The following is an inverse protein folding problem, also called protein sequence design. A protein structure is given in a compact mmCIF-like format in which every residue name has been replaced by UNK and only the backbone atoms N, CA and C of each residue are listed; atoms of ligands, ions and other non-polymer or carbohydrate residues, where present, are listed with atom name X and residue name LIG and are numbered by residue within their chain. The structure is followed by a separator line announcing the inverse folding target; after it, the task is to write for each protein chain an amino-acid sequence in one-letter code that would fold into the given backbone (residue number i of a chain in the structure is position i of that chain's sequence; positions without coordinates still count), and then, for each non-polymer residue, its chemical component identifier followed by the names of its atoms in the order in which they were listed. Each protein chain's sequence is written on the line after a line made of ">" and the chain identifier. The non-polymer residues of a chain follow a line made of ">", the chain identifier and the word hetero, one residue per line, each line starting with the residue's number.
data_IF_847377576408
#
_entry.id   IF_847377576408
#
_cell.length_a   1.000
_cell.length_b   1.000
_cell.length_c   1.000
_cell.angle_alpha   90.00
_cell.angle_beta   90.00
_cell.angle_gamma   90.00
#
_symmetry.space_group_name_H-M   'P 1'
#
loop_
_entity.id
_entity.type
_entity.pdbx_description
1 polymer ?
#
# COMPACT_ATOMS: atom_id res chain seq x y z
N UNK A 1 -77.54 17.00 -39.92
CA UNK A 1 -75.82 15.73 -40.08
C UNK A 1 -74.89 16.19 -40.46
N UNK A 2 -74.07 17.06 -39.22
CA UNK A 2 -72.52 17.01 -40.23
C UNK A 2 -71.56 16.11 -40.34
N UNK A 3 -71.60 15.54 -41.22
CA UNK A 3 -70.32 14.46 -41.76
C UNK A 3 -68.91 15.44 -41.75
N UNK A 4 -68.40 14.83 -40.55
CA UNK A 4 -66.75 15.31 -40.03
C UNK A 4 -65.72 14.63 -40.96
N UNK A 5 -65.38 15.21 -42.14
CA UNK A 5 -64.14 14.96 -43.10
C UNK A 5 -62.81 14.48 -42.56
N UNK A 6 -62.56 13.25 -42.12
CA UNK A 6 -61.22 13.13 -41.69
C UNK A 6 -59.88 13.43 -42.41
N UNK A 7 -59.37 13.87 -42.58
CA UNK A 7 -58.00 14.43 -43.63
C UNK A 7 -56.88 13.57 -43.18
N UNK A 8 -56.06 13.13 -43.79
CA UNK A 8 -55.19 11.95 -44.16
C UNK A 8 -53.93 12.86 -43.17
N UNK A 9 -53.06 12.28 -42.47
CA UNK A 9 -51.75 12.99 -42.07
C UNK A 9 -50.58 13.32 -43.21
N UNK A 10 -49.80 14.13 -43.49
CA UNK A 10 -49.21 13.90 -44.39
C UNK A 10 -47.49 13.12 -44.06
N UNK A 11 -47.53 12.69 -45.73
CA UNK A 11 -46.98 11.84 -46.10
C UNK A 11 -44.85 12.43 -45.29
N UNK A 12 -44.35 11.76 -44.57
CA UNK A 12 -42.78 12.36 -43.95
C UNK A 12 -42.11 11.96 -45.18
N UNK A 13 -41.60 13.08 -45.62
CA UNK A 13 -40.60 13.18 -46.58
C UNK A 13 -39.63 12.44 -46.36
N UNK A 14 -38.75 11.79 -47.49
CA UNK A 14 -37.57 10.94 -47.01
C UNK A 14 -36.41 11.88 -47.04
N UNK A 15 -36.01 12.16 -45.99
CA UNK A 15 -34.53 13.29 -45.41
C UNK A 15 -33.51 11.99 -45.48
N UNK A 16 -32.51 12.38 -46.63
CA UNK A 16 -31.68 11.81 -46.72
C UNK A 16 -30.44 11.99 -45.79
N UNK A 17 -29.63 10.48 -45.43
CA UNK A 17 -29.00 10.67 -44.20
C UNK A 17 -27.70 11.56 -44.27
N UNK A 18 -27.46 12.07 -43.56
CA UNK A 18 -26.05 13.29 -43.26
C UNK A 18 -24.78 12.26 -43.75
N UNK A 19 -23.86 12.93 -44.07
CA UNK A 19 -22.59 12.00 -44.76
C UNK A 19 -22.41 11.87 -43.17
N UNK A 20 -21.30 10.19 -43.18
CA UNK A 20 -20.50 9.99 -42.04
C UNK A 20 -19.33 10.89 -41.66
N UNK A 21 -19.27 11.41 -40.75
CA UNK A 21 -18.33 11.66 -40.23
C UNK A 21 -16.73 11.43 -40.27
N UNK A 22 -15.76 11.56 -40.88
CA UNK A 22 -14.44 10.93 -40.54
C UNK A 22 -14.03 9.88 -39.98
N UNK A 23 -14.13 10.26 -38.48
CA UNK A 23 -14.47 9.42 -37.84
C UNK A 23 -15.28 8.25 -37.64
N UNK A 24 -16.15 8.34 -37.90
CA UNK A 24 -17.39 6.97 -38.18
C UNK A 24 -16.75 5.54 -38.95
N UNK A 25 -15.93 7.27 -40.17
CA UNK A 25 -15.57 5.81 -41.17
C UNK A 25 -14.04 5.01 -40.67
N UNK A 26 -13.22 6.03 -40.15
CA UNK A 26 -12.17 5.30 -39.65
C UNK A 26 -12.54 3.91 -38.61
N UNK A 27 -13.76 4.45 -37.40
CA UNK A 27 -14.00 3.67 -36.86
C UNK A 27 -14.73 2.18 -37.10
N UNK A 28 -15.11 2.58 -38.78
CA UNK A 28 -16.32 1.25 -39.03
C UNK A 28 -15.07 0.68 -40.16
N UNK A 29 -14.10 0.93 -40.32
CA UNK A 29 -12.76 0.37 -40.72
C UNK A 29 -12.11 -0.81 -39.84
N UNK A 30 -11.83 -0.03 -38.60
CA UNK A 30 -11.51 -0.80 -37.25
C UNK A 30 -12.22 -1.98 -37.36
N UNK A 31 -13.56 -1.31 -37.13
CA UNK A 31 -14.55 -3.09 -36.61
C UNK A 31 -14.23 -3.86 -37.99
N UNK A 32 -14.16 -3.59 -38.84
CA UNK A 32 -14.26 -4.85 -40.09
C UNK A 32 -13.00 -5.31 -39.91
N UNK A 33 -12.37 -4.84 -39.91
CA UNK A 33 -10.75 -5.29 -39.53
C UNK A 33 -10.27 -5.83 -38.46
N UNK A 34 -11.64 -6.15 -37.30
CA UNK A 34 -11.04 -6.59 -36.02
C UNK A 34 -11.82 -7.91 -36.52
N UNK A 35 -13.01 -7.55 -37.17
CA UNK A 35 -14.10 -9.13 -37.51
C UNK A 35 -13.40 -10.01 -38.65
N UNK A 36 -12.46 -9.11 -39.78
CA UNK A 36 -11.63 -9.93 -40.65
C UNK A 36 -10.68 -10.80 -39.65
N UNK A 37 -9.73 -10.00 -38.63
CA UNK A 37 -8.96 -11.15 -38.13
C UNK A 37 -9.69 -11.99 -36.68
N UNK A 38 -10.82 -11.87 -36.41
CA UNK A 38 -11.61 -12.42 -35.83
C UNK A 38 -11.87 -13.66 -36.68
N UNK A 39 -12.23 -13.88 -37.89
CA UNK A 39 -12.83 -14.76 -38.67
C UNK A 39 -11.83 -15.76 -38.67
N UNK A 40 -10.47 -14.86 -39.27
CA UNK A 40 -9.25 -15.98 -39.47
C UNK A 40 -8.62 -16.60 -38.37
N UNK A 41 -9.11 -16.09 -37.25
CA UNK A 41 -8.92 -16.90 -35.70
C UNK A 41 -9.87 -18.31 -35.53
N UNK A 42 -10.82 -18.37 -36.75
CA UNK A 42 -12.19 -19.46 -36.35
C UNK A 42 -12.70 -19.13 -35.31
N UNK A 43 -12.93 -17.56 -34.54
CA UNK A 43 -13.50 -17.23 -33.73
C UNK A 43 -14.95 -16.64 -34.65
N UNK A 44 -14.58 -15.75 -35.51
CA UNK A 44 -15.64 -15.50 -36.58
C UNK A 44 -17.04 -15.98 -37.10
N UNK A 45 -17.44 -16.71 -36.06
CA UNK A 45 -19.02 -17.68 -36.67
C UNK A 45 -19.39 -17.85 -35.69
N UNK A 46 -21.16 -17.28 -36.19
CA UNK A 46 -22.10 -17.73 -35.37
C UNK A 46 -22.60 -18.88 -34.18
N UNK A 47 -22.26 -17.98 -33.44
CA UNK A 47 -22.60 -18.33 -31.94
C UNK A 47 -22.81 -19.75 -31.35
N UNK A 48 -21.64 -20.51 -31.92
CA UNK A 48 -20.99 -22.07 -31.35
C UNK A 48 -21.70 -22.00 -29.59
N UNK A 49 -22.24 -22.15 -29.22
CA UNK A 49 -22.87 -22.59 -27.80
C UNK A 49 -21.92 -23.73 -27.54
N UNK A 50 -21.10 -23.22 -26.89
CA UNK A 50 -20.24 -23.93 -26.00
C UNK A 50 -20.71 -25.09 -25.21
N UNK A 51 -20.67 -26.63 -25.83
CA UNK A 51 -21.28 -27.40 -24.88
C UNK A 51 -21.37 -27.39 -23.59
N UNK A 52 -22.15 -27.03 -22.83
CA UNK A 52 -22.31 -27.32 -21.62
C UNK A 52 -21.86 -28.24 -20.86
N UNK A 53 -20.89 -27.76 -20.26
CA UNK A 53 -20.23 -28.86 -19.17
C UNK A 53 -21.08 -29.52 -18.70
N UNK A 54 -21.17 -30.99 -18.24
CA UNK A 54 -21.63 -31.54 -17.46
C UNK A 54 -21.98 -30.90 -15.83
N UNK A 55 -22.56 -30.65 -14.96
CA UNK A 55 -22.77 -30.51 -14.25
C UNK A 55 -21.65 -30.99 -12.97
N UNK A 56 -20.40 -30.44 -12.36
CA UNK A 56 -19.82 -31.27 -11.70
C UNK A 56 -20.32 -30.72 -9.98
N UNK A 57 -20.71 -32.09 -9.29
CA UNK A 57 -21.35 -31.84 -8.17
C UNK A 57 -21.24 -30.63 -6.89
N UNK A 58 -21.99 -29.98 -6.75
CA UNK A 58 -21.83 -28.37 -5.89
C UNK A 58 -21.83 -29.32 -4.39
N UNK A 59 -20.74 -28.39 -3.52
CA UNK A 59 -20.16 -29.07 -2.39
C UNK A 59 -21.07 -28.60 -1.45
N UNK A 60 -22.10 -29.64 -0.67
CA UNK A 60 -23.09 -29.08 0.68
C UNK A 60 -22.16 -27.64 1.08
N UNK A 61 -23.68 -26.73 0.53
CA UNK A 61 -23.31 -25.49 1.85
C UNK A 61 -24.08 -25.13 2.60
N UNK A 62 -23.82 -25.01 3.88
CA UNK A 62 -23.80 -25.00 5.25
C UNK A 62 -25.35 -24.47 5.55
N UNK A 63 -26.59 -24.53 5.99
CA UNK A 63 -27.75 -24.20 6.26
C UNK A 63 -27.03 -22.62 7.24
N UNK A 64 -27.38 -21.48 5.72
CA UNK A 64 -27.88 -20.14 6.20
C UNK A 64 -29.14 -19.85 6.25
N UNK A 65 -29.64 -19.67 7.26
CA UNK A 65 -30.85 -18.80 7.68
C UNK A 65 -31.58 -18.12 6.42
N UNK A 66 -33.00 -18.58 5.89
CA UNK A 66 -33.24 -18.10 4.90
C UNK A 66 -34.18 -16.53 5.11
N UNK A 67 -33.19 -15.73 4.54
CA UNK A 67 -33.67 -14.24 4.33
C UNK A 67 -34.11 -14.66 2.96
N UNK A 68 -35.85 -13.96 3.10
CA UNK A 68 -36.61 -13.91 1.83
C UNK A 68 -35.95 -13.65 0.35
N UNK A 69 -35.92 -14.69 -0.76
CA UNK A 69 -35.27 -14.81 -2.00
C UNK A 69 -36.01 -13.96 -2.29
N UNK A 70 -35.90 -12.22 -2.65
CA UNK A 70 -36.37 -11.65 -3.86
C UNK A 70 -36.27 -12.28 -5.26
N UNK A 71 -37.33 -13.19 -5.52
CA UNK A 71 -37.81 -13.65 -6.68
C UNK A 71 -38.00 -12.77 -8.17
N UNK A 72 -36.59 -12.80 -9.26
CA UNK A 72 -36.08 -11.82 -9.86
C UNK A 72 -37.55 -12.49 -10.81
N UNK A 73 -38.48 -11.54 -11.42
CA UNK A 73 -39.93 -11.11 -12.31
C UNK A 73 -39.43 -11.46 -13.48
N UNK A 74 -37.63 -11.54 -13.78
CA UNK A 74 -37.22 -11.58 -15.58
C UNK A 74 -37.90 -13.11 -15.76
N UNK A 75 -37.64 -14.54 -14.73
CA UNK A 75 -38.17 -15.47 -15.52
C UNK A 75 -39.40 -15.78 -15.78
N UNK A 76 -40.50 -15.27 -15.97
CA UNK A 76 -41.39 -15.37 -16.46
C UNK A 76 -41.80 -14.67 -17.72
N UNK A 77 -41.38 -14.21 -18.49
CA UNK A 77 -41.65 -14.09 -20.07
C UNK A 77 -42.17 -12.82 -20.49
N UNK A 78 -43.33 -12.46 -19.40
CA UNK A 78 -44.36 -11.53 -19.87
C UNK A 78 -43.77 -10.28 -20.07
N UNK A 79 -44.42 -9.24 -21.02
CA UNK A 79 -43.63 -7.85 -21.02
C UNK A 79 -43.72 -6.90 -19.47
N UNK A 80 -42.90 -6.36 -19.69
CA UNK A 80 -43.02 -5.51 -18.48
C UNK A 80 -43.78 -4.50 -18.25
N UNK A 81 -44.16 -4.30 -17.39
CA UNK A 81 -45.03 -2.94 -17.23
C UNK A 81 -44.25 -2.00 -17.23
N UNK A 82 -45.00 -0.96 -18.46
CA UNK A 82 -44.24 -0.11 -18.58
C UNK A 82 -44.89 1.13 -17.12
N UNK A 83 -44.49 1.08 -16.22
CA UNK A 83 -44.56 1.82 -14.88
C UNK A 83 -44.09 2.54 -15.44
N UNK A 84 -44.57 3.64 -16.04
CA UNK A 84 -44.09 5.49 -16.10
C UNK A 84 -43.52 5.52 -14.49
N UNK A 85 -42.32 5.75 -14.76
CA UNK A 85 -41.91 6.23 -13.55
C UNK A 85 -41.95 7.79 -13.32
N UNK A 86 -42.98 7.69 -12.04
CA UNK A 86 -43.56 9.27 -11.53
C UNK A 86 -41.67 9.54 -11.37
N UNK A 87 -41.56 10.60 -12.06
CA UNK A 87 -40.67 11.31 -11.87
C UNK A 87 -40.90 11.93 -10.41
N UNK A 88 -40.09 11.53 -9.88
CA UNK A 88 -40.11 11.55 -8.25
C UNK A 88 -38.51 12.77 -8.01
N UNK A 89 -39.39 14.31 -8.18
CA UNK A 89 -38.19 15.04 -8.37
C UNK A 89 -36.97 15.08 -7.49
N UNK A 90 -37.25 14.41 -6.17
CA UNK A 90 -35.65 14.01 -5.49
C UNK A 90 -34.53 13.66 -6.51
N UNK A 91 -34.01 14.46 -6.89
CA UNK A 91 -32.49 14.61 -6.79
C UNK A 91 -31.60 13.79 -8.04
N UNK A 92 -31.51 13.95 -8.94
CA UNK A 92 -30.38 13.99 -10.07
C UNK A 92 -28.93 15.04 -9.10
N UNK A 93 -29.61 15.71 -8.37
CA UNK A 93 -27.97 16.51 -7.24
C UNK A 93 -27.67 15.64 -6.73
N UNK A 94 -28.49 14.57 -6.13
CA UNK A 94 -27.98 14.01 -4.96
C UNK A 94 -27.18 12.40 -5.56
N UNK A 95 -27.38 11.91 -6.92
CA UNK A 95 -26.86 11.38 -7.42
C UNK A 95 -25.48 11.53 -8.08
N UNK A 96 -25.46 12.98 -8.30
CA UNK A 96 -24.41 13.72 -8.48
C UNK A 96 -23.45 14.12 -7.18
N UNK A 97 -23.78 14.25 -6.29
CA UNK A 97 -23.20 14.84 -4.56
C UNK A 97 -22.38 12.87 -4.21
N UNK A 98 -23.39 12.18 -4.73
CA UNK A 98 -22.75 10.54 -4.17
C UNK A 98 -21.38 10.46 -4.55
N UNK A 99 -21.43 11.19 -5.86
CA UNK A 99 -19.79 10.87 -6.49
C UNK A 99 -18.95 11.87 -6.17
N UNK A 100 -19.28 12.96 -5.10
CA UNK A 100 -18.29 13.91 -4.57
C UNK A 100 -17.17 12.67 -4.27
N UNK A 101 -16.22 12.49 -5.13
CA UNK A 101 -14.95 11.77 -5.54
C UNK A 101 -14.67 11.79 -3.58
N UNK A 102 -14.45 10.69 -2.89
CA UNK A 102 -14.08 10.90 -1.35
C UNK A 102 -12.44 11.27 -2.11
N UNK A 103 -12.76 12.16 -1.09
CA UNK A 103 -11.55 13.68 -0.99
C UNK A 103 -10.05 12.77 -1.15
N UNK A 104 -9.33 12.16 -2.12
CA UNK A 104 -7.79 12.04 -2.39
C UNK A 104 -7.58 12.38 -1.10
N UNK A 105 -6.60 11.45 0.12
CA UNK A 105 -6.29 11.97 0.89
C UNK A 105 -5.00 13.16 0.71
N UNK A 106 -4.99 14.67 1.01
CA UNK A 106 -4.15 15.09 0.74
C UNK A 106 -2.60 15.06 0.29
N UNK A 107 -2.64 15.29 -1.19
CA UNK A 107 -1.09 14.35 -1.41
C UNK A 107 -0.12 15.25 -0.49
N UNK A 108 0.41 14.11 0.16
CA UNK A 108 1.69 14.79 0.86
C UNK A 108 3.02 15.12 0.15
N UNK A 109 3.30 16.51 0.50
CA UNK A 109 4.68 16.75 -0.29
C UNK A 109 5.70 16.25 -0.56
N UNK A 110 6.05 15.99 -1.69
CA UNK A 110 7.41 15.13 -1.63
C UNK A 110 8.57 15.54 -0.44
N UNK A 111 8.72 14.51 0.01
CA UNK A 111 10.17 15.06 0.95
C UNK A 111 11.21 15.09 0.27
N UNK A 112 11.63 16.87 0.13
CA UNK A 112 13.35 16.49 -0.59
C UNK A 112 14.26 16.24 0.86
N UNK A 113 14.86 15.25 0.88
CA UNK A 113 16.51 15.11 1.58
C UNK A 113 17.09 16.54 2.18
N UNK A 114 18.01 16.54 2.58
CA UNK A 114 18.69 17.58 2.65
C UNK A 114 19.96 16.51 2.01
N UNK A 115 21.05 17.50 2.44
CA UNK A 115 22.34 17.39 1.58
C UNK A 115 23.31 16.17 2.93
N UNK A 116 22.64 16.37 3.94
CA UNK A 116 23.74 15.63 5.09
C UNK A 116 22.89 13.93 4.97
N UNK A 117 21.86 14.70 4.70
CA UNK A 117 20.79 12.96 4.70
C UNK A 117 21.02 11.89 3.44
N UNK A 118 21.27 12.59 2.43
CA UNK A 118 21.67 11.90 1.11
C UNK A 118 23.22 11.32 1.43
N UNK A 119 23.58 12.03 2.48
CA UNK A 119 25.35 10.90 2.09
C UNK A 119 25.20 9.75 3.07
N UNK A 120 23.99 10.06 4.15
CA UNK A 120 23.69 9.04 5.18
C UNK A 120 23.22 8.13 4.40
N UNK A 121 22.42 7.93 3.15
CA UNK A 121 21.74 6.80 2.96
C UNK A 121 22.42 5.92 2.53
N UNK A 122 23.84 6.06 1.99
CA UNK A 122 24.73 4.94 1.64
C UNK A 122 24.64 4.50 0.23
N UNK A 123 25.32 3.48 0.00
CA UNK A 123 25.39 2.71 -1.23
C UNK A 123 23.66 1.79 -1.76
N UNK A 124 23.10 2.49 -2.32
CA UNK A 124 21.61 1.46 -3.54
C UNK A 124 22.01 -0.55 -2.68
N UNK A 125 21.38 -0.78 -1.81
CA UNK A 125 21.36 -2.18 -1.42
C UNK A 125 19.91 -2.68 -2.77
N UNK A 126 20.61 -3.44 -3.69
CA UNK A 126 19.37 -4.34 -4.04
C UNK A 126 18.37 -4.68 -3.63
N UNK A 127 19.40 -6.09 -2.63
CA UNK A 127 18.66 -6.78 -1.96
C UNK A 127 17.57 -6.56 -0.79
N UNK A 128 18.38 -4.98 -0.65
CA UNK A 128 17.74 -4.45 0.93
C UNK A 128 16.19 -3.64 -0.15
N UNK A 129 16.12 -3.50 -0.94
CA UNK A 129 15.08 -3.18 -2.15
C UNK A 129 13.68 -4.25 -2.04
N UNK A 130 14.76 -5.39 -2.63
CA UNK A 130 13.48 -6.66 -2.58
C UNK A 130 12.55 -6.87 -1.86
N UNK A 131 13.53 -6.85 -0.48
CA UNK A 131 12.83 -7.62 0.58
C UNK A 131 11.88 -6.08 1.20
N UNK A 132 12.62 -5.16 0.81
CA UNK A 132 11.38 -4.12 0.82
C UNK A 132 10.20 -4.12 0.29
N UNK A 133 10.29 -4.62 -0.72
CA UNK A 133 8.70 -4.48 -1.81
C UNK A 133 8.31 -5.67 -1.06
N UNK A 134 8.48 -6.64 -0.82
CA UNK A 134 7.74 -7.81 -0.10
C UNK A 134 7.37 -7.48 1.25
N UNK A 135 7.65 -6.51 2.24
CA UNK A 135 6.88 -6.14 3.14
C UNK A 135 5.67 -4.95 3.24
N UNK A 136 4.57 -5.66 4.15
CA UNK A 136 3.80 -4.26 3.99
C UNK A 136 4.26 -3.02 4.88
N UNK A 137 4.77 -2.35 4.54
CA UNK A 137 4.81 -0.43 5.38
C UNK A 137 4.04 0.18 4.90
N UNK A 138 4.41 1.05 6.17
CA UNK A 138 3.31 2.36 5.68
C UNK A 138 3.22 3.18 4.86
N UNK A 139 4.10 2.85 4.10
CA UNK A 139 4.57 3.68 2.48
C UNK A 139 3.93 2.72 1.31
N UNK A 140 3.59 1.90 0.97
CA UNK A 140 3.02 0.70 0.16
C UNK A 140 2.86 -0.43 1.01
N UNK A 141 1.93 -0.87 0.15
CA UNK A 141 1.26 -2.52 0.45
C UNK A 141 2.26 -3.65 -0.65
N UNK A 142 2.30 -4.47 0.23
CA UNK A 142 3.01 -5.71 -0.29
C UNK A 142 2.47 -5.60 -1.50
N UNK A 143 3.73 -6.05 -2.76
CA UNK A 143 3.78 -6.40 -4.01
C UNK A 143 4.08 -7.88 -4.11
N UNK A 144 3.18 -8.33 -5.51
CA UNK A 144 3.37 -9.89 -5.95
C UNK A 144 4.89 -9.78 -6.48
N UNK A 145 5.38 -11.50 -5.99
CA UNK A 145 6.29 -11.81 -6.25
C UNK A 145 6.60 -11.43 -7.90
N UNK A 146 5.94 -11.23 -9.18
CA UNK A 146 6.54 -11.40 -9.96
C UNK A 146 6.63 -9.98 -10.54
N UNK A 147 5.49 -8.97 -9.83
CA UNK A 147 5.92 -7.56 -10.36
C UNK A 147 6.89 -6.95 -9.18
N UNK A 148 7.07 -7.23 -8.54
CA UNK A 148 8.80 -7.15 -7.72
C UNK A 148 9.79 -7.90 -8.75
N UNK A 149 9.59 -8.76 -9.11
CA UNK A 149 10.74 -9.14 -10.00
C UNK A 149 11.20 -7.69 -11.44
N UNK A 150 9.70 -7.61 -11.61
CA UNK A 150 9.56 -7.04 -13.12
C UNK A 150 10.12 -5.54 -12.43
N UNK A 151 9.56 -4.81 -11.59
CA UNK A 151 10.20 -3.51 -10.71
C UNK A 151 12.19 -3.78 -10.63
N UNK A 152 11.88 -4.61 -9.76
CA UNK A 152 13.27 -5.17 -9.62
C UNK A 152 14.39 -4.70 -10.95
N UNK A 153 14.04 -5.66 -11.83
CA UNK A 153 14.72 -5.83 -13.24
C UNK A 153 14.89 -4.05 -13.57
N UNK A 154 13.93 -3.13 -13.70
CA UNK A 154 14.42 -1.81 -14.45
C UNK A 154 14.45 -1.12 -12.64
N UNK A 155 14.55 -1.45 -11.97
CA UNK A 155 15.90 -0.59 -11.23
C UNK A 155 17.33 -1.04 -11.59
N UNK A 156 17.52 -2.52 -11.07
CA UNK A 156 18.60 -2.74 -11.75
C UNK A 156 18.99 -1.78 -13.11
N UNK A 157 18.32 -1.67 -14.24
CA UNK A 157 19.04 -0.74 -15.37
C UNK A 157 19.43 0.26 -14.93
N UNK A 158 18.45 0.99 -14.40
CA UNK A 158 18.62 2.24 -13.78
C UNK A 158 19.95 2.60 -12.73
N UNK A 159 19.93 1.94 -12.22
CA UNK A 159 21.21 1.75 -11.02
C UNK A 159 22.54 1.66 -11.67
N UNK A 160 22.70 0.92 -12.72
CA UNK A 160 23.99 0.01 -13.28
C UNK A 160 24.27 0.58 -14.49
N UNK A 161 23.41 2.37 -14.55
CA UNK A 161 23.56 3.28 -15.85
C UNK A 161 23.25 2.50 -17.59
N UNK A 162 22.71 0.98 -17.19
CA UNK A 162 22.64 0.34 -18.47
C UNK A 162 21.60 1.22 -19.29
N UNK A 163 20.35 1.98 -18.65
CA UNK A 163 19.16 2.70 -19.32
C UNK A 163 18.23 1.85 -19.37
N UNK A 164 16.90 2.41 -19.64
CA UNK A 164 15.97 1.72 -19.60
C UNK A 164 15.79 1.72 -21.49
N UNK A 165 14.96 0.42 -22.00
CA UNK A 165 15.07 0.44 -23.60
C UNK A 165 13.46 0.08 -23.56
N UNK A 166 12.86 0.44 -24.58
CA UNK A 166 11.16 -0.27 -24.57
C UNK A 166 11.47 -0.59 -26.29
N UNK A 167 10.67 -2.09 -26.34
CA UNK A 167 10.53 -2.43 -28.14
C UNK A 167 9.73 -1.33 -28.94
N UNK A 168 8.40 -0.41 -28.29
CA UNK A 168 7.87 0.60 -28.92
C UNK A 168 8.74 1.58 -29.69
N UNK A 169 9.70 1.95 -28.20
CA UNK A 169 10.67 2.90 -28.98
C UNK A 169 11.73 3.24 -30.22
N UNK A 170 11.43 3.84 -30.38
CA UNK A 170 12.60 3.64 -31.79
C UNK A 170 14.00 3.51 -31.60
N UNK A 171 14.49 2.87 -32.49
CA UNK A 171 16.05 1.79 -32.30
C UNK A 171 17.06 2.81 -32.00
N UNK A 172 17.90 2.45 -30.98
CA UNK A 172 18.86 3.65 -30.02
C UNK A 172 18.22 4.33 -29.12
N UNK A 173 16.37 4.60 -28.76
CA UNK A 173 16.46 5.00 -27.76
C UNK A 173 16.50 4.80 -26.41
N UNK A 174 17.28 4.94 -25.61
CA UNK A 174 17.28 4.46 -24.46
C UNK A 174 17.40 5.68 -23.17
N UNK A 175 16.80 5.74 -22.28
CA UNK A 175 16.29 6.35 -21.03
C UNK A 175 17.64 6.02 -19.95
N UNK A 176 18.52 7.49 -20.05
CA UNK A 176 19.44 7.88 -19.08
C UNK A 176 20.33 6.68 -19.19
N UNK A 177 21.06 6.43 -20.56
CA UNK A 177 22.03 5.56 -21.23
C UNK A 177 23.48 5.95 -20.70
N UNK A 178 24.11 5.37 -19.57
CA UNK A 178 25.32 5.90 -19.55
C UNK A 178 25.33 6.53 -17.87
N UNK A 179 23.85 6.86 -17.62
CA UNK A 179 23.69 7.60 -16.46
C UNK A 179 23.56 7.02 -15.04
N UNK A 180 24.14 6.10 -13.99
CA UNK A 180 23.36 5.30 -13.02
C UNK A 180 23.00 5.95 -12.27
N UNK A 181 21.40 5.44 -11.65
CA UNK A 181 20.72 6.45 -10.91
C UNK A 181 21.11 5.40 -9.47
N UNK A 182 21.19 7.35 -8.37
CA UNK A 182 21.65 7.00 -7.09
C UNK A 182 20.46 7.10 -6.07
N UNK A 183 20.48 7.19 -5.02
CA UNK A 183 20.04 7.16 -4.20
C UNK A 183 19.98 8.73 -3.55
N UNK A 184 20.89 9.15 -4.14
CA UNK A 184 21.10 11.09 -3.87
C UNK A 184 20.57 11.63 -4.86
N UNK A 185 20.63 11.23 -5.78
CA UNK A 185 19.78 11.61 -6.66
C UNK A 185 18.56 12.73 -6.50
N UNK A 186 17.64 13.40 -7.71
CA UNK A 186 16.70 14.15 -7.23
C UNK A 186 15.48 12.93 -8.12
N UNK A 187 15.33 12.16 -7.29
CA UNK A 187 14.32 10.70 -8.11
C UNK A 187 12.97 11.33 -8.36
N UNK A 188 13.03 13.19 -8.01
CA UNK A 188 11.30 13.59 -8.40
C UNK A 188 11.41 14.45 -9.61
N UNK A 189 12.49 14.55 -9.72
CA UNK A 189 12.97 15.31 -11.40
C UNK A 189 13.51 14.51 -12.12
N UNK A 190 14.27 13.39 -11.94
CA UNK A 190 14.21 12.23 -12.94
C UNK A 190 12.75 11.56 -13.12
N UNK A 191 11.84 11.29 -12.41
CA UNK A 191 10.76 10.40 -12.42
C UNK A 191 9.57 11.55 -13.67
N UNK A 192 10.25 12.79 -13.60
CA UNK A 192 9.07 14.47 -14.30
C UNK A 192 9.97 14.04 -15.33
N UNK A 193 11.32 13.93 -15.90
CA UNK A 193 11.82 13.38 -17.38
C UNK A 193 11.39 12.46 -17.80
N UNK A 194 11.15 11.48 -16.92
CA UNK A 194 10.77 10.01 -17.46
C UNK A 194 9.70 10.15 -17.93
N UNK A 195 8.47 10.76 -17.20
CA UNK A 195 7.36 11.08 -18.23
C UNK A 195 7.50 11.84 -19.52
N UNK A 196 7.91 13.10 -19.44
CA UNK A 196 8.26 13.87 -20.72
C UNK A 196 9.19 13.10 -21.57
N UNK A 197 10.05 12.14 -21.40
CA UNK A 197 11.17 11.09 -22.16
C UNK A 197 9.66 10.15 -22.75
N UNK A 198 8.67 9.48 -22.30
CA UNK A 198 7.42 8.76 -22.07
C UNK A 198 6.67 9.46 -23.28
N UNK A 199 6.81 10.98 -23.06
CA UNK A 199 5.56 11.76 -24.03
C UNK A 199 6.56 12.49 -25.14
N UNK A 200 7.40 12.22 -25.64
CA UNK A 200 8.09 12.69 -27.04
C UNK A 200 8.36 11.23 -27.70
N UNK A 201 8.35 9.57 -26.74
CA UNK A 201 9.11 8.82 -27.42
C UNK A 201 8.32 7.77 -27.66
N UNK A 202 6.87 7.71 -26.66
CA UNK A 202 5.67 7.49 -26.77
C UNK A 202 5.45 6.55 -25.64
N UNK A 203 4.29 6.49 -25.21
CA UNK A 203 3.67 6.34 -23.75
C UNK A 203 3.75 4.34 -23.39
N UNK A 204 4.39 4.50 -22.46
CA UNK A 204 4.11 3.03 -21.75
C UNK A 204 3.10 2.41 -21.65
N UNK A 205 2.80 1.41 -22.54
CA UNK A 205 1.42 0.47 -22.35
C UNK A 205 1.27 -0.30 -20.92
N UNK A 206 2.24 -0.51 -20.58
CA UNK A 206 1.94 -0.90 -19.14
C UNK A 206 1.72 -0.16 -17.75
N UNK A 207 0.61 0.76 -18.38
CA UNK A 207 0.35 1.54 -17.01
C UNK A 207 1.39 2.50 -15.91
N UNK A 208 2.47 1.96 -16.80
CA UNK A 208 3.77 2.88 -16.13
C UNK A 208 4.97 2.21 -15.27
N UNK A 209 4.41 0.22 -15.76
CA UNK A 209 5.37 -0.45 -14.95
C UNK A 209 6.86 -0.45 -15.89
N UNK A 210 7.10 0.44 -16.73
CA UNK A 210 8.48 0.50 -17.49
C UNK A 210 9.37 1.46 -16.64
N UNK A 211 8.79 2.64 -16.52
CA UNK A 211 9.61 3.93 -15.63
C UNK A 211 9.33 4.31 -14.51
N UNK A 212 7.59 5.04 -14.79
CA UNK A 212 7.20 5.81 -13.54
C UNK A 212 6.97 4.64 -11.82
N UNK A 213 6.84 3.45 -12.37
CA UNK A 213 6.57 2.67 -11.23
C UNK A 213 7.88 2.40 -10.02
N UNK A 214 8.97 2.00 -11.51
CA UNK A 214 10.09 2.03 -10.42
C UNK A 214 10.53 2.86 -9.92
N UNK A 215 10.39 4.16 -10.55
CA UNK A 215 10.84 5.65 -9.71
C UNK A 215 10.19 5.52 -8.87
N UNK A 216 8.51 5.46 -8.98
CA UNK A 216 8.09 5.82 -7.51
C UNK A 216 8.52 4.69 -6.34
N UNK A 217 8.95 3.57 -6.85
CA UNK A 217 9.09 2.83 -5.70
C UNK A 217 10.71 3.18 -5.24
N UNK A 218 11.57 3.14 -5.92
CA UNK A 218 13.03 4.06 -5.22
C UNK A 218 12.57 5.07 -4.44
N UNK A 219 11.92 6.28 -4.70
CA UNK A 219 11.43 7.36 -3.74
C UNK A 219 10.78 6.54 -2.25
N UNK A 220 10.01 5.29 -2.39
CA UNK A 220 9.35 4.96 -1.30
C UNK A 220 10.76 4.22 -0.97
N UNK A 221 11.25 3.68 -0.96
CA UNK A 221 12.80 2.89 -0.36
C UNK A 221 13.23 3.93 0.22
N UNK A 222 13.95 5.04 -0.93
CA UNK A 222 14.73 6.19 -0.08
C UNK A 222 14.20 6.88 1.19
N UNK A 223 12.77 6.90 1.22
CA UNK A 223 11.48 8.02 2.62
C UNK A 223 11.36 6.61 3.48
N UNK A 224 11.83 5.14 3.09
CA UNK A 224 11.85 4.04 4.16
C UNK A 224 13.23 4.02 4.99
N UNK A 225 14.34 4.06 4.44
CA UNK A 225 15.88 4.05 4.73
C UNK A 225 16.05 5.49 5.65
N UNK A 226 14.94 6.62 4.74
CA UNK A 226 15.52 7.64 5.81
C UNK A 226 15.02 7.55 7.00
N UNK A 227 13.75 7.40 7.23
CA UNK A 227 12.91 6.42 8.33
C UNK A 227 13.52 5.65 8.82
N UNK A 228 14.65 4.64 8.98
CA UNK A 228 14.67 3.66 9.13
C UNK A 228 16.31 3.90 10.32
N UNK A 229 17.12 4.53 9.04
CA UNK A 229 18.70 5.01 9.27
C UNK A 229 18.64 6.20 10.10
N UNK A 230 17.82 6.62 10.23
CA UNK A 230 17.58 8.19 10.90
C UNK A 230 17.30 8.30 12.00
N UNK A 231 17.34 7.38 12.76
CA UNK A 231 17.11 6.96 14.39
C UNK A 231 17.41 8.68 15.02
N UNK A 232 16.66 9.73 14.67
CA UNK A 232 16.91 11.16 15.39
C UNK A 232 16.22 11.91 15.24
N UNK A 233 15.41 12.31 16.04
CA UNK A 233 14.14 13.31 16.19
C UNK A 233 12.80 12.43 15.31
N UNK A 234 11.75 12.43 16.27
CA UNK A 234 10.55 12.09 15.92
C UNK A 234 10.34 13.43 15.22
N UNK A 235 9.59 13.41 13.87
CA UNK A 235 9.22 14.42 12.82
C UNK A 235 7.96 14.99 13.98
N UNK A 236 8.28 16.16 14.73
CA UNK A 236 7.46 16.89 14.99
C UNK A 236 6.45 17.22 13.99
N UNK A 237 5.82 17.14 13.49
CA UNK A 237 5.02 17.80 12.32
C UNK A 237 4.37 18.76 13.09
N UNK A 238 5.32 19.86 12.09
CA UNK A 238 5.21 21.23 11.91
C UNK A 238 3.97 21.22 11.29
N UNK A 239 3.03 21.36 12.29
CA UNK A 239 1.53 22.30 10.99
C UNK A 239 2.21 23.09 10.79
N UNK A 240 1.95 23.47 9.20
CA UNK A 240 2.46 24.85 9.40
C UNK A 240 1.31 25.61 9.15
N UNK A 241 2.38 26.46 10.51
CA UNK A 241 1.54 27.82 11.24
C UNK A 241 1.52 28.81 10.09
N UNK A 242 0.65 29.42 9.49
CA UNK A 242 0.53 30.42 8.49
C UNK A 242 1.29 32.01 9.93
N UNK A 243 2.17 32.30 8.90
CA UNK A 243 3.21 33.46 9.74
C UNK A 243 1.91 34.76 10.03
N UNK A 244 2.48 35.16 11.07
CA UNK A 244 2.10 36.43 11.43
C UNK A 244 3.37 37.25 11.51
N UNK A 245 3.70 38.25 10.64
CA UNK A 245 4.55 39.20 10.53
C UNK A 245 4.82 39.98 12.07
N UNK A 246 5.73 40.45 11.94
CA UNK A 246 6.09 41.50 13.42
C UNK A 246 6.29 41.16 14.84
N UNK A 247 7.85 41.31 14.62
CA UNK A 247 8.80 41.72 15.77
C UNK A 247 7.96 42.33 17.53
N UNK A 248 8.91 41.61 18.18
CA UNK A 248 9.34 42.32 19.19
C UNK A 248 10.40 41.43 20.35
N UNK A 249 11.57 42.39 20.17
CA UNK A 249 12.47 41.43 21.16
C UNK A 249 11.90 41.39 22.76
N UNK A 250 12.86 39.89 23.18
CA UNK A 250 12.84 40.22 24.80
C UNK A 250 13.33 39.04 25.42
N UNK A 251 14.29 39.48 25.97
CA UNK A 251 15.34 38.55 26.84
C UNK A 251 14.83 37.18 27.82
N UNK A 252 15.51 36.32 28.32
CA UNK A 252 15.39 35.63 29.60
C UNK A 252 14.78 34.58 30.35
N UNK A 253 15.99 33.76 30.81
CA UNK A 253 15.83 32.39 31.92
C UNK A 253 15.79 31.13 30.81
N UNK A 254 16.59 30.14 30.64
CA UNK A 254 17.21 29.02 30.71
C UNK A 254 16.28 28.28 32.14
N UNK A 255 15.21 27.42 31.15
CA UNK A 255 14.57 26.77 32.21
C UNK A 255 14.79 24.49 31.52
N UNK A 256 15.23 24.72 32.49
CA UNK A 256 15.64 22.78 32.43
C UNK A 256 14.28 21.72 32.31
N UNK A 257 14.10 21.16 31.12
CA UNK A 257 13.39 20.15 30.93
C UNK A 257 12.52 19.26 31.76
N UNK A 258 11.53 19.16 31.84
CA UNK A 258 10.74 18.42 33.24
C UNK A 258 10.72 16.71 32.92
N UNK A 259 11.49 16.19 33.80
CA UNK A 259 11.69 14.53 34.04
C UNK A 259 10.06 13.77 33.11
N UNK A 260 10.36 13.34 31.62
CA UNK A 260 9.18 12.63 31.35
C UNK A 260 9.83 11.18 31.60
N UNK A 261 8.20 10.99 31.59
CA UNK A 261 8.26 9.13 32.66
C UNK A 261 9.24 8.42 31.52
N UNK A 262 9.89 7.46 31.99
CA UNK A 262 10.42 6.96 30.27
C UNK A 262 8.90 5.59 30.09
N UNK A 263 8.85 5.46 29.16
CA UNK A 263 7.77 4.53 28.15
C UNK A 263 8.65 3.23 28.28
N UNK A 264 7.57 2.32 28.81
CA UNK A 264 7.60 1.24 28.94
C UNK A 264 8.28 0.17 27.96
N UNK A 265 9.66 -0.19 28.28
CA UNK A 265 10.77 -1.27 27.08
C UNK A 265 11.43 -0.46 26.30
N UNK A 266 11.94 0.87 26.68
CA UNK A 266 12.63 1.75 26.76
C UNK A 266 14.47 0.53 27.80
N UNK A 267 15.19 0.68 26.53
CA UNK A 267 16.51 0.42 27.02
C UNK A 267 16.75 1.25 27.81
N UNK A 268 17.57 1.07 28.82
CA UNK A 268 18.73 2.44 29.46
C UNK A 268 19.50 2.94 28.66
N UNK A 269 19.44 3.99 28.99
CA UNK A 269 20.94 5.26 28.27
C UNK A 269 22.23 3.86 28.37
N UNK A 270 22.37 3.65 29.71
CA UNK A 270 23.55 2.61 29.73
C UNK A 270 23.51 1.25 29.38
N UNK A 271 22.62 0.32 28.95
CA UNK A 271 22.29 -0.65 28.37
C UNK A 271 23.06 -0.06 27.24
N UNK A 272 22.34 0.60 26.12
CA UNK A 272 22.34 1.03 25.12
C UNK A 272 23.96 1.12 24.80
N UNK A 273 25.19 1.95 25.58
CA UNK A 273 26.05 2.55 25.77
C UNK A 273 26.57 1.12 25.32
N UNK A 274 26.58 0.23 26.31
CA UNK A 274 27.51 -1.04 26.95
C UNK A 274 27.33 -2.06 25.66
N UNK A 275 25.98 -2.40 24.61
CA UNK A 275 25.66 -2.99 23.52
C UNK A 275 26.44 -2.25 22.36
N UNK A 276 26.92 -0.78 22.28
CA UNK A 276 27.55 -0.32 21.43
C UNK A 276 29.11 -0.20 21.24
N UNK A 277 29.17 -0.29 22.78
CA UNK A 277 30.69 -0.52 22.99
C UNK A 277 31.36 -2.63 23.10
N UNK A 278 30.38 -3.29 23.24
CA UNK A 278 30.19 -4.77 22.42
C UNK A 278 30.60 -4.46 21.13
N UNK A 279 29.97 -4.13 20.55
CA UNK A 279 29.44 -3.75 18.91
C UNK A 279 30.83 -3.55 18.50
N UNK A 280 31.48 -2.61 18.83
CA UNK A 280 32.87 -1.88 18.59
C UNK A 280 33.97 -2.95 18.64
N UNK A 281 33.87 -3.61 19.76
CA UNK A 281 34.78 -4.33 19.73
C UNK A 281 34.98 -5.50 18.73
N UNK A 282 33.81 -6.00 18.43
CA UNK A 282 33.69 -7.12 17.48
C UNK A 282 34.13 -6.57 15.97
N UNK A 283 33.23 -5.55 15.52
CA UNK A 283 33.65 -4.85 14.40
C UNK A 283 35.25 -4.58 13.87
N UNK A 284 36.15 -4.11 15.33
CA UNK A 284 37.82 -4.45 15.82
C UNK A 284 38.57 -5.66 15.74
N UNK A 285 37.51 -6.60 15.44
CA UNK A 285 38.25 -8.01 15.95
C UNK A 285 38.23 -8.50 16.97
N UNK A 286 38.64 -7.94 18.42
CA UNK A 286 38.85 -8.40 19.72
C UNK A 286 37.79 -9.38 20.17
N UNK A 287 36.72 -9.56 19.83
CA UNK A 287 35.69 -10.77 20.25
C UNK A 287 35.46 -11.08 19.06
N UNK A 288 35.02 -12.87 18.88
CA UNK A 288 34.74 -13.46 18.50
C UNK A 288 32.91 -13.29 18.39
N UNK A 289 32.14 -14.11 16.99
CA UNK A 289 30.97 -13.90 17.40
C UNK A 289 29.79 -14.74 18.07
N UNK A 290 30.82 -15.91 18.75
CA UNK A 290 30.43 -16.53 19.73
C UNK A 290 30.14 -15.20 21.12
N UNK A 291 31.28 -14.75 21.07
CA UNK A 291 31.36 -14.13 22.97
C UNK A 291 30.39 -12.74 22.19
N UNK A 292 30.51 -12.05 21.39
CA UNK A 292 29.67 -11.24 20.63
C UNK A 292 28.25 -11.30 20.93
N UNK A 293 28.16 -12.82 20.45
CA UNK A 293 26.15 -13.20 20.58
C UNK A 293 26.07 -13.38 21.92
N UNK A 294 26.93 -13.66 23.15
CA UNK A 294 26.38 -13.87 24.66
C UNK A 294 26.46 -13.05 24.99
N UNK A 295 27.66 -12.10 25.23
CA UNK A 295 27.64 -10.92 25.65
C UNK A 295 26.43 -9.71 25.44
N UNK A 296 26.39 -9.85 24.20
CA UNK A 296 24.61 -8.94 23.92
C UNK A 296 23.42 -9.47 24.46
N UNK A 297 23.30 -10.93 24.45
CA UNK A 297 22.49 -11.60 25.16
C UNK A 297 22.60 -11.17 26.93
N UNK A 298 23.43 -11.06 26.95
CA UNK A 298 23.96 -10.99 28.77
C UNK A 298 22.98 -9.25 29.02
N UNK A 299 23.20 -8.72 28.04
CA UNK A 299 23.30 -7.40 28.33
C UNK A 299 21.60 -6.65 27.80
N UNK A 300 20.79 -7.24 26.90
CA UNK A 300 19.73 -7.56 26.57
C UNK A 300 18.47 -8.26 27.64
N UNK A 301 19.44 -9.13 28.47
CA UNK A 301 18.56 -10.12 29.97
C UNK A 301 19.08 -9.07 30.79
N UNK A 302 19.77 -8.09 31.07
CA UNK A 302 20.09 -7.16 32.56
C UNK A 302 19.07 -6.24 32.40
N UNK A 303 18.48 -5.93 31.24
CA UNK A 303 18.18 -4.52 31.50
C UNK A 303 16.68 -4.68 31.23
N UNK A 304 15.74 -6.27 31.68
CA UNK A 304 14.22 -6.45 31.05
C UNK A 304 14.25 -5.89 32.48
N UNK A 305 13.36 -4.89 33.13
CA UNK A 305 12.91 -4.67 34.54
C UNK A 305 12.31 -6.10 35.03
N UNK A 306 12.47 -6.25 35.99
CA UNK A 306 12.39 -7.76 37.24
C UNK A 306 11.15 -7.74 37.11
N UNK A 307 10.41 -9.04 35.80
CA UNK A 307 9.03 -9.22 36.18
C UNK A 307 8.51 -9.93 37.76
N UNK A 308 9.56 -10.24 38.09
CA UNK A 308 9.19 -10.63 39.43
C UNK A 308 8.54 -9.74 40.54
N UNK A 309 7.22 -10.19 40.85
CA UNK A 309 6.70 -9.27 41.66
C UNK A 309 5.86 -8.35 40.99
N UNK A 310 5.36 -8.32 39.63
CA UNK A 310 4.01 -7.89 38.91
C UNK A 310 3.18 -8.46 39.04
N UNK A 311 1.96 -7.49 39.46
CA UNK A 311 0.57 -8.41 39.22
C UNK A 311 0.43 -8.18 37.84
N UNK A 312 -0.34 -9.33 37.51
CA UNK A 312 -0.79 -9.88 36.04
C UNK A 312 -2.62 -10.36 35.75
N UNK A 313 -3.28 -10.29 35.03
CA UNK A 313 -4.56 -10.54 35.02
C UNK A 313 -5.00 -11.51 33.61
N UNK A 314 -5.53 -12.42 33.70
CA UNK A 314 -5.89 -13.48 32.18
C UNK A 314 -6.91 -14.02 32.85
N UNK A 315 -7.80 -14.03 31.44
CA UNK A 315 -8.84 -14.65 31.18
C UNK A 315 -9.37 -16.00 30.79
N UNK A 316 -9.65 -17.40 31.80
CA UNK A 316 -9.62 -18.47 31.70
C UNK A 316 -11.20 -18.25 30.45
N UNK A 317 -11.01 -19.63 29.61
CA UNK A 317 -12.26 -19.95 29.33
C UNK A 317 -12.71 -20.71 29.80
N UNK A 318 -14.37 -20.50 30.46
CA UNK A 318 -14.82 -20.91 31.25
C UNK A 318 -14.81 -20.54 32.94
N UNK A 319 -13.71 -20.03 33.18
CA UNK A 319 -13.84 -19.95 34.89
C UNK A 319 -13.65 -18.60 35.04
N UNK A 320 -13.65 -17.34 34.26
CA UNK A 320 -13.45 -16.30 34.25
C UNK A 320 -12.39 -14.94 34.17
N UNK A 321 -12.04 -14.29 35.16
CA UNK A 321 -10.99 -13.58 35.27
C UNK A 321 -9.93 -13.88 36.46
N UNK A 322 -8.71 -13.96 36.62
CA UNK A 322 -7.85 -14.21 37.41
C UNK A 322 -7.18 -13.40 37.64
N UNK A 323 -6.75 -12.80 38.80
CA UNK A 323 -5.33 -12.07 38.76
C UNK A 323 -4.23 -13.04 39.13
N UNK A 324 -2.69 -12.63 39.07
CA UNK A 324 -1.91 -13.36 39.70
C UNK A 324 -0.50 -12.38 39.80
N UNK A 325 0.25 -13.18 40.64
CA UNK A 325 1.65 -12.54 40.67
C UNK A 325 2.57 -13.45 40.21
N UNK A 326 4.23 -12.46 39.71
CA UNK A 326 4.96 -13.21 38.92
C UNK A 326 5.96 -13.69 39.73
N UNK A 327 6.03 -15.43 40.10
CA UNK A 327 7.10 -15.27 41.54
C UNK A 327 8.53 -15.61 40.89
N UNK A 328 8.67 -16.49 39.55
CA UNK A 328 10.01 -16.36 39.14
C UNK A 328 10.28 -16.46 37.83
N UNK A 329 11.39 -15.98 37.18
CA UNK A 329 11.32 -15.67 35.85
C UNK A 329 12.79 -16.93 35.75
N UNK A 330 12.60 -18.13 34.82
CA UNK A 330 13.39 -19.27 34.75
C UNK A 330 14.07 -18.47 33.53
N UNK A 331 15.71 -19.30 33.15
CA UNK A 331 16.75 -18.85 32.65
C UNK A 331 15.70 -19.61 31.15
N UNK A 332 15.29 -20.44 30.70
CA UNK A 332 14.93 -20.71 29.64
C UNK A 332 13.60 -19.52 29.10
N UNK A 333 13.24 -18.78 29.42
CA UNK A 333 12.30 -17.64 29.17
C UNK A 333 11.15 -17.70 29.74
N UNK A 334 10.40 -18.87 30.36
CA UNK A 334 9.94 -18.36 30.89
C UNK A 334 9.27 -18.23 32.25
N UNK A 335 8.00 -17.29 32.83
CA UNK A 335 7.68 -16.85 34.14
C UNK A 335 6.52 -17.91 34.68
N UNK A 336 6.98 -18.22 36.10
CA UNK A 336 6.68 -19.04 36.66
C UNK A 336 5.02 -17.30 37.64
N UNK A 337 4.12 -18.09 37.81
CA UNK A 337 2.97 -16.77 37.77
C UNK A 337 1.82 -17.87 38.84
N UNK A 338 2.05 -17.23 40.38
CA UNK A 338 1.36 -17.52 41.40
C UNK A 338 -0.13 -17.01 40.94
N UNK A 339 -1.03 -17.71 40.72
CA UNK A 339 -2.79 -16.97 40.48
C UNK A 339 -3.06 -16.86 42.13
N UNK A 340 -4.60 -16.01 41.92
CA UNK A 340 -5.40 -16.48 43.16
C UNK A 340 -5.84 -17.46 43.64
N UNK A 341 -6.15 -18.03 43.20
CA UNK A 341 -6.83 -19.46 43.69
C UNK A 341 -6.16 -20.53 43.37
N UNK A 342 -4.51 -19.79 44.02
CA UNK A 342 -3.41 -21.09 44.55
C UNK A 342 -2.48 -21.69 43.13
N UNK A 343 -3.37 -21.87 41.67
CA UNK A 343 -2.55 -22.68 41.28
C UNK A 343 -1.28 -21.59 40.50
N UNK A 344 -0.19 -22.67 40.31
CA UNK A 344 1.21 -21.90 39.89
C UNK A 344 1.10 -22.50 38.12
N UNK A 345 1.46 -21.38 37.60
CA UNK A 345 1.58 -21.79 35.96
C UNK A 345 2.59 -21.06 34.95
N UNK A 346 3.20 -21.77 34.33
CA UNK A 346 4.65 -21.07 33.76
C UNK A 346 3.76 -20.85 32.53
N UNK A 347 4.36 -19.76 32.05
CA UNK A 347 4.18 -19.13 30.66
C UNK A 347 5.12 -18.67 30.10
N UNK A 348 5.32 -18.48 28.66
CA UNK A 348 6.63 -17.82 28.49
C UNK A 348 6.33 -16.31 28.15
N UNK A 349 7.64 -15.68 28.76
CA UNK A 349 7.70 -14.03 28.67
C UNK A 349 6.97 -12.93 27.74
N UNK A 350 7.14 -13.30 26.35
CA UNK A 350 6.30 -12.79 25.14
C UNK A 350 4.74 -12.87 25.35
N UNK A 351 3.60 -13.90 26.55
CA UNK A 351 2.60 -14.45 26.74
C UNK A 351 2.08 -13.18 27.72
N UNK A 352 3.41 -13.33 28.66
CA UNK A 352 3.10 -12.61 29.80
C UNK A 352 2.83 -10.89 29.61
N UNK A 353 3.52 -10.64 28.38
CA UNK A 353 3.56 -9.14 28.26
C UNK A 353 2.03 -8.77 27.92
N UNK A 354 1.50 -9.56 27.29
CA UNK A 354 0.11 -9.27 27.08
C UNK A 354 -0.81 -9.38 27.99
N UNK A 355 -0.47 -9.80 29.33
CA UNK A 355 -1.53 -9.97 30.90
C UNK A 355 -1.01 -9.13 31.95
N UNK A 356 0.37 -8.48 31.77
CA UNK A 356 0.79 -7.42 32.65
C UNK A 356 -0.61 -6.52 32.78
N UNK A 357 -0.83 -6.35 34.01
CA UNK A 357 -1.93 -5.14 34.49
C UNK A 357 -1.23 -3.78 34.29
N UNK A 358 -1.93 -2.78 33.70
CA UNK A 358 -0.78 -1.56 33.40
C UNK A 358 -0.61 -0.74 34.54
#
# INVERSE_FOLDING_TARGET
>A
MAETTTTPPPKKSKVEPPPLSEYELQRNERIAANQAFLETLGLGGTGQKLPKKPARAKPKKRKVEEHEKRKSVRLAGGPAPIERLQDDPRSYDDFFESRKRQKRAPRQEPWEPTDEQRDKLGEFCMEECYDFLGTTTPYHKEISPDNRKTVIRQITKLVTGVGVDYHRWPAGVVFRKGEPVTLQDDLVQIKEDAKDFEAQHGRDLGNGWLLNHPLQKMILFRDHLAATKLPGKARKKTKAATAPSSDDDEEEAAAAPPEAKPAKGTLTPETVRAIREVKKRFDEGEIDEATYKETKAGLLNKSAPSLVGRAVRKRFPGSGWFDGIIESVAEDGRCEIAWSDGAVTSMKVSAVAKILKD
#
